data_IF_867353456889
#
_entry.id   IF_867353456889
#
_cell.length_a   1.000
_cell.length_b   1.000
_cell.length_c   1.000
_cell.angle_alpha   90.00
_cell.angle_beta   90.00
_cell.angle_gamma   90.00
#
_symmetry.space_group_name_H-M   'P 1'
#
loop_
_entity.id
_entity.type
_entity.pdbx_description
1 polymer ?
#
# COMPACT_ATOMS: atom_id res chain seq x y z
N UNK A 1 6.44 -2.84 -6.48
CA UNK A 1 6.39 -2.57 -7.39
C UNK A 1 6.44 -4.56 -7.86
N UNK A 2 8.17 -4.91 -7.43
CA UNK A 2 7.85 -6.77 -8.34
C UNK A 2 7.16 -7.62 -7.33
N UNK A 3 7.12 -7.05 -6.16
CA UNK A 3 5.84 -8.01 -4.88
C UNK A 3 4.73 -7.94 -5.64
N UNK A 4 4.21 -6.69 -5.66
CA UNK A 4 3.09 -6.73 -6.13
C UNK A 4 2.46 -7.51 -7.88
N UNK A 5 3.48 -6.72 -8.70
CA UNK A 5 3.86 -8.29 -10.12
C UNK A 5 3.40 -9.13 -9.75
N UNK A 6 4.06 -9.71 -9.24
CA UNK A 6 4.07 -11.04 -8.65
C UNK A 6 2.91 -12.10 -7.88
N UNK A 7 2.38 -10.67 -7.32
CA UNK A 7 1.11 -11.09 -6.56
C UNK A 7 1.75 -11.97 -5.12
N UNK A 8 2.49 -11.92 -4.61
CA UNK A 8 3.07 -13.15 -3.46
C UNK A 8 2.42 -12.57 -2.07
N UNK A 9 1.88 -13.57 -1.49
CA UNK A 9 1.02 -14.12 -0.60
C UNK A 9 1.68 -13.30 0.72
N UNK A 10 1.21 -11.83 0.98
CA UNK A 10 1.69 -11.02 1.58
C UNK A 10 0.65 -9.80 1.95
N UNK A 11 0.60 -9.31 3.13
CA UNK A 11 0.25 -7.55 3.75
C UNK A 11 1.68 -6.74 3.21
N UNK A 12 1.13 -5.91 2.94
CA UNK A 12 2.44 -5.24 2.89
C UNK A 12 1.59 -3.55 3.46
N UNK A 13 2.14 -3.04 4.82
CA UNK A 13 1.61 -1.78 5.36
C UNK A 13 2.70 -0.67 5.79
N UNK A 14 2.27 0.44 4.82
CA UNK A 14 2.90 1.56 4.96
C UNK A 14 2.17 2.43 5.79
N UNK A 15 3.05 2.59 7.26
CA UNK A 15 2.51 3.86 7.52
C UNK A 15 3.16 5.36 6.85
N UNK A 16 1.92 5.85 6.82
CA UNK A 16 2.43 7.21 5.46
C UNK A 16 2.21 8.06 6.56
N UNK A 17 3.16 9.01 6.79
CA UNK A 17 3.32 10.34 7.70
C UNK A 17 4.10 11.23 7.02
N UNK A 18 3.64 10.72 5.60
CA UNK A 18 4.90 12.39 4.41
C UNK A 18 6.29 12.81 5.13
N UNK A 19 6.48 12.16 5.85
CA UNK A 19 7.92 12.72 5.84
C UNK A 19 9.05 11.77 7.23
N UNK A 20 10.17 11.72 6.81
CA UNK A 20 11.33 10.59 7.48
C UNK A 20 11.54 11.53 8.80
N UNK A 21 10.89 10.87 9.38
CA UNK A 21 10.36 11.06 10.92
C UNK A 21 11.72 10.72 11.83
N UNK A 22 12.12 9.53 11.35
CA UNK A 22 13.27 8.97 12.45
C UNK A 22 14.89 9.44 12.30
N UNK A 23 14.69 9.78 10.97
CA UNK A 23 16.47 10.91 10.97
C UNK A 23 16.46 12.48 10.75
N UNK A 24 14.86 12.83 11.11
CA UNK A 24 14.99 14.13 11.79
C UNK A 24 14.24 15.18 10.84
N UNK A 25 13.49 14.35 10.09
CA UNK A 25 12.31 15.31 9.45
C UNK A 25 12.34 15.54 8.23
N UNK A 26 13.70 15.03 7.29
CA UNK A 26 13.72 15.50 6.05
C UNK A 26 12.75 14.49 5.09
N UNK A 27 12.11 15.47 3.74
CA UNK A 27 10.88 14.72 3.28
C UNK A 27 10.88 13.64 2.61
N UNK A 28 10.02 12.84 2.60
CA UNK A 28 9.50 11.06 1.97
C UNK A 28 8.85 11.75 0.65
N UNK A 29 8.93 10.52 -0.21
CA UNK A 29 8.43 10.46 -1.79
C UNK A 29 7.12 10.70 -1.68
N UNK A 30 6.38 11.33 -0.44
CA UNK A 30 4.59 11.46 -0.37
C UNK A 30 4.76 12.80 0.29
N UNK A 31 5.60 13.42 0.54
CA UNK A 31 5.55 15.20 1.14
C UNK A 31 5.28 15.77 -0.01
N UNK A 32 4.41 16.74 0.20
CA UNK A 32 3.94 17.84 -0.36
C UNK A 32 4.90 18.80 -1.06
N UNK A 33 5.09 19.13 -2.16
CA UNK A 33 6.19 19.63 -2.99
C UNK A 33 6.31 21.33 -2.54
N UNK A 34 5.39 22.04 -2.16
CA UNK A 34 5.29 23.43 -1.18
C UNK A 34 5.93 22.55 0.49
N UNK A 35 5.87 21.66 0.63
CA UNK A 35 6.30 22.10 2.76
C UNK A 35 7.40 22.44 2.62
N UNK A 36 7.78 23.83 3.35
CA UNK A 36 8.75 24.51 3.81
C UNK A 36 9.20 23.79 4.87
N UNK A 37 10.69 23.54 5.14
CA UNK A 37 10.95 22.43 6.62
C UNK A 37 12.75 23.06 6.29
N UNK A 38 12.88 23.06 7.55
CA UNK A 38 14.49 23.58 7.88
C UNK A 38 15.69 22.46 7.34
N UNK A 39 15.10 21.27 6.64
CA UNK A 39 16.20 20.62 5.88
C UNK A 39 15.99 20.58 4.19
N UNK A 40 14.84 21.58 3.65
CA UNK A 40 14.38 21.76 2.34
C UNK A 40 13.52 23.15 2.36
N UNK A 41 14.59 24.12 2.15
CA UNK A 41 13.76 25.59 2.16
C UNK A 41 13.86 25.54 1.16
N UNK A 42 11.96 26.51 0.99
CA UNK A 42 11.53 26.52 -0.48
C UNK A 42 10.93 25.24 -0.87
N UNK A 43 10.26 24.01 0.19
CA UNK A 43 9.76 22.90 -0.40
C UNK A 43 10.56 22.09 -0.97
N UNK A 44 10.42 20.94 -1.73
CA UNK A 44 11.53 19.92 -2.72
C UNK A 44 11.17 20.29 -4.36
N UNK A 45 9.93 20.52 -4.91
CA UNK A 45 9.39 20.90 -5.96
C UNK A 45 9.11 19.93 -6.53
N UNK A 46 9.23 18.99 -6.16
CA UNK A 46 9.26 17.23 -6.63
C UNK A 46 8.15 17.03 -6.72
N UNK A 47 7.10 16.48 -7.62
CA UNK A 47 5.76 15.64 -7.80
C UNK A 47 5.97 14.45 -6.35
N UNK A 48 4.94 14.01 -5.86
CA UNK A 48 4.16 13.41 -4.94
C UNK A 48 3.97 11.76 -5.16
N UNK A 49 5.07 10.63 -4.55
CA UNK A 49 3.97 9.63 -5.25
C UNK A 49 3.11 9.62 -5.05
N UNK A 50 2.16 8.70 -5.11
CA UNK A 50 0.57 8.26 -5.01
C UNK A 50 0.72 6.45 -4.22
N UNK A 51 1.15 6.15 -3.45
CA UNK A 51 1.10 4.77 -2.70
C UNK A 51 0.17 3.92 -4.00
N UNK A 52 -0.79 4.03 -3.31
CA UNK A 52 -2.19 3.61 -3.88
C UNK A 52 -2.42 3.25 -5.31
N UNK A 53 -2.02 4.37 -6.24
CA UNK A 53 -2.10 4.58 -7.91
C UNK A 53 -1.16 3.62 -7.90
N UNK A 54 0.32 3.76 -7.44
CA UNK A 54 1.25 2.85 -7.46
C UNK A 54 1.71 1.37 -7.02
N UNK A 55 1.11 1.26 -6.06
CA UNK A 55 0.30 -0.63 -6.36
C UNK A 55 -0.85 -1.03 -7.12
N UNK A 56 -1.15 -0.37 -7.43
CA UNK A 56 -2.28 -0.51 -8.61
C UNK A 56 -2.15 -1.06 -10.06
N UNK A 57 -1.12 0.18 -10.42
CA UNK A 57 -0.32 0.32 -11.49
C UNK A 57 1.01 -1.11 -11.74
N UNK A 58 1.46 -1.62 -10.25
CA UNK A 58 2.08 -2.57 -10.28
C UNK A 58 1.80 -3.78 -10.07
N UNK A 59 -0.16 -3.76 -10.10
CA UNK A 59 -0.83 -4.81 -10.05
C UNK A 59 -0.90 -5.87 -8.49
N UNK A 60 -0.92 -4.39 -7.48
CA UNK A 60 -1.47 -5.16 -5.87
C UNK A 60 -3.13 -6.11 -5.90
N UNK A 61 -3.04 -6.79 -5.64
CA UNK A 61 -4.41 -7.15 -5.62
C UNK A 61 -5.64 -7.27 -4.39
N UNK A 62 -4.99 -6.35 -3.78
CA UNK A 62 -5.79 -5.93 -2.47
C UNK A 62 -5.22 -4.46 -2.26
N UNK A 63 -5.96 -3.47 -2.33
CA UNK A 63 -5.80 -2.08 -1.83
C UNK A 63 -6.64 -1.62 -0.72
N UNK A 64 -6.44 -1.47 0.09
CA UNK A 64 -6.73 -0.33 1.09
C UNK A 64 -6.24 1.29 2.06
N UNK A 65 -7.16 1.54 2.17
CA UNK A 65 -6.67 3.02 3.47
C UNK A 65 -6.83 3.40 4.14
N UNK A 66 -6.17 3.19 5.55
CA UNK A 66 -6.68 3.55 6.79
C UNK A 66 -6.20 4.78 7.62
N UNK A 67 -6.92 5.13 8.64
CA UNK A 67 -6.00 5.77 9.80
C UNK A 67 -5.52 5.57 11.33
N UNK A 68 -4.44 6.06 11.76
CA UNK A 68 -3.76 4.98 12.71
C UNK A 68 -4.63 5.44 14.10
N UNK A 69 -5.34 6.81 13.82
CA UNK A 69 -6.61 7.26 15.01
C UNK A 69 -7.39 6.45 14.98
N UNK A 70 -8.32 5.35 13.54
CA UNK A 70 -9.11 4.73 13.69
C UNK A 70 -8.55 2.89 13.93
N UNK A 71 -8.58 2.79 15.37
CA UNK A 71 -7.82 1.67 15.79
C UNK A 71 -8.78 0.43 15.16
N UNK A 72 -10.09 0.62 15.35
CA UNK A 72 -10.73 -0.93 15.02
C UNK A 72 -10.65 -0.99 13.58
N UNK A 73 -11.01 0.19 12.80
CA UNK A 73 -11.57 0.34 11.75
C UNK A 73 -10.23 -0.35 11.13
N UNK A 74 -8.65 0.42 11.49
CA UNK A 74 -7.49 -0.05 10.80
C UNK A 74 -7.13 -1.58 11.23
N UNK A 75 -7.56 -2.60 12.07
CA UNK A 75 -7.43 -3.61 12.97
C UNK A 75 -8.11 -4.56 11.73
N UNK A 76 -9.31 -4.33 11.38
CA UNK A 76 -10.32 -5.09 10.72
C UNK A 76 -9.64 -4.74 8.97
N UNK A 77 -9.64 -4.10 8.72
CA UNK A 77 -9.16 -3.88 7.38
C UNK A 77 -7.22 -4.60 7.33
N UNK A 78 -6.70 -4.92 8.17
CA UNK A 78 -5.70 -5.40 7.98
C UNK A 78 -5.85 -7.12 8.29
N UNK A 79 -6.52 -7.22 8.84
CA UNK A 79 -7.40 -8.77 9.57
C UNK A 79 -7.75 -9.08 7.50
N UNK A 80 -8.57 -9.04 7.37
CA UNK A 80 -9.08 -8.76 5.67
C UNK A 80 -8.18 -8.91 4.71
N UNK A 81 -6.90 -7.68 5.02
CA UNK A 81 -5.86 -7.88 3.71
C UNK A 81 -5.08 -9.11 4.19
N UNK A 82 -5.07 -10.01 5.65
CA UNK A 82 -4.45 -10.87 6.14
C UNK A 82 -5.13 -12.22 5.01
N UNK A 83 -6.29 -11.99 5.17
CA UNK A 83 -6.91 -13.29 4.65
C UNK A 83 -7.22 -13.43 3.22
N UNK A 84 -6.94 -11.84 2.50
CA UNK A 84 -6.99 -11.95 0.96
C UNK A 84 -5.97 -12.73 0.34
N UNK A 85 -6.16 -13.58 -0.71
CA UNK A 85 -5.17 -14.51 -1.02
C UNK A 85 -4.33 -13.23 -2.25
N UNK A 86 -2.87 -13.03 -1.95
CA UNK A 86 -1.75 -12.82 -2.91
C UNK A 86 -1.75 -11.10 -2.47
N UNK A 87 -1.18 -10.04 -2.98
CA UNK A 87 -0.45 -9.36 -2.45
C UNK A 87 -1.66 -8.21 -1.70
N UNK A 88 -1.44 -7.59 -0.64
CA UNK A 88 -2.34 -6.97 -0.72
C UNK A 88 -1.66 -5.69 0.45
N UNK A 89 -1.55 -4.45 0.03
CA UNK A 89 -1.50 -3.06 0.49
C UNK A 89 -2.10 -2.18 1.00
N UNK A 90 -1.65 -1.88 2.26
CA UNK A 90 -2.49 -1.09 2.76
C UNK A 90 -1.74 0.33 3.21
N UNK A 91 -2.29 1.26 2.87
CA UNK A 91 -1.24 3.00 3.59
C UNK A 91 -2.19 3.16 4.70
N UNK A 92 -1.35 3.44 5.73
CA UNK A 92 -2.41 3.76 7.15
C UNK A 92 -1.55 5.32 7.29
N UNK A 93 -2.56 6.35 7.01
CA UNK A 93 -2.44 7.76 7.53
C UNK A 93 -1.87 7.73 8.88
N UNK A 94 -0.29 8.04 9.19
CA UNK A 94 0.05 8.09 10.18
C UNK A 94 0.27 9.50 10.73
N UNK A 95 0.17 10.67 11.15
CA UNK A 95 0.10 11.79 11.86
C UNK A 95 2.00 11.85 12.32
N UNK A 96 2.39 12.83 11.99
CA UNK A 96 4.13 12.68 12.52
C UNK A 96 4.03 14.21 13.62
N UNK A 97 3.03 14.30 14.52
CA UNK A 97 3.20 15.61 15.30
C UNK A 97 4.57 16.17 15.85
N UNK A 98 5.50 15.74 15.68
CA UNK A 98 6.21 16.32 16.16
C UNK A 98 7.53 17.08 15.13
N UNK A 99 6.98 16.44 13.66
CA UNK A 99 7.61 17.40 12.27
C UNK A 99 6.60 18.29 11.59
N UNK A 100 5.46 17.74 11.71
CA UNK A 100 4.23 17.69 11.02
C UNK A 100 3.18 18.47 11.83
N UNK A 101 3.17 19.23 12.58
CA UNK A 101 2.26 19.57 13.51
C UNK A 101 0.77 19.95 13.47
N UNK A 102 0.62 20.12 11.02
CA UNK A 102 -0.66 20.41 10.90
C UNK A 102 -1.54 19.33 10.94
N UNK A 103 -0.52 17.80 10.69
CA UNK A 103 -1.15 16.95 10.37
C UNK A 103 -2.21 16.19 11.69
N UNK A 104 -2.51 17.13 12.72
CA UNK A 104 -3.25 16.77 13.82
C UNK A 104 -4.59 17.11 13.42
N UNK A 105 -4.81 17.94 12.40
CA UNK A 105 -6.58 17.71 11.40
C UNK A 105 -6.81 16.98 10.70
N UNK A 106 -5.70 15.99 10.16
CA UNK A 106 -6.26 14.66 9.56
C UNK A 106 -7.42 14.06 10.06
N UNK A 107 -7.13 13.77 11.14
CA UNK A 107 -8.19 13.01 12.24
C UNK A 107 -9.68 13.81 11.80
N UNK A 108 -10.14 15.36 10.86
CA UNK A 108 -11.42 15.58 11.13
C UNK A 108 -11.32 15.72 8.92
N UNK A 109 -10.42 15.44 8.58
CA UNK A 109 -10.54 14.91 6.94
C UNK A 109 -10.63 14.02 6.31
N UNK A 110 -9.90 12.83 7.31
CA UNK A 110 -10.67 11.29 7.06
C UNK A 110 -12.24 10.74 6.86
N UNK A 111 -12.38 10.09 6.04
CA UNK A 111 -13.73 10.02 5.88
C UNK A 111 -13.92 8.67 4.99
N UNK A 112 -15.05 7.91 5.08
CA UNK A 112 -15.08 6.85 4.17
C UNK A 112 -15.20 6.86 3.22
N UNK A 113 -14.98 5.90 2.15
CA UNK A 113 -15.01 6.12 0.66
C UNK A 113 -16.75 6.12 0.67
N UNK A 114 -16.94 7.08 -0.03
CA UNK A 114 -18.70 6.95 -0.41
C UNK A 114 -19.21 6.01 -1.39
N UNK A 115 -18.29 5.19 -2.23
CA UNK A 115 -18.58 4.43 -2.76
C UNK A 115 -17.92 2.82 -2.02
N UNK A 116 -18.54 1.35 -2.52
CA UNK A 116 -18.37 0.70 -2.52
C UNK A 116 -16.99 -0.01 -3.55
N UNK A 117 -16.18 -0.83 -2.43
CA UNK A 117 -14.52 -1.55 -3.31
C UNK A 117 -15.36 -2.11 -4.62
N UNK A 118 -14.16 -2.51 -5.40
CA UNK A 118 -14.34 -2.28 -6.78
C UNK A 118 -13.50 -3.40 -7.23
N UNK A 119 -13.59 -4.78 -7.78
CA UNK A 119 -12.72 -5.21 -8.47
C UNK A 119 -12.35 -5.00 -10.22
N UNK A 120 -13.08 -3.58 -10.87
CA UNK A 120 -12.42 -3.47 -11.71
C UNK A 120 -11.47 -2.65 -11.74
N UNK A 121 -9.98 -3.05 -11.99
CA UNK A 121 -8.55 -1.85 -11.86
C UNK A 121 -8.80 -0.70 -12.56
N UNK A 122 -9.43 -0.15 -13.97
CA UNK A 122 -9.57 0.83 -14.40
C UNK A 122 -10.72 1.91 -13.65
N UNK A 123 -11.97 1.62 -12.74
CA UNK A 123 -12.80 2.41 -12.28
C UNK A 123 -11.68 2.54 -10.40
N UNK A 124 -10.89 1.37 -10.25
CA UNK A 124 -9.83 1.81 -9.04
C UNK A 124 -8.95 2.76 -9.52
N UNK A 125 -8.69 2.84 -10.47
CA UNK A 125 -7.43 3.77 -11.08
C UNK A 125 -8.04 4.98 -11.34
N UNK A 126 -9.31 5.13 -11.77
CA UNK A 126 -10.10 6.38 -11.88
C UNK A 126 -10.58 7.30 -10.25
N UNK A 127 -11.09 6.40 -9.27
CA UNK A 127 -11.04 6.74 -8.29
C UNK A 127 -9.79 7.51 -6.99
N UNK A 128 -8.55 6.49 -7.40
CA UNK A 128 -7.58 6.89 -6.94
C UNK A 128 -6.66 8.19 -7.27
N UNK A 129 -7.12 8.19 -8.47
CA UNK A 129 -6.54 9.51 -9.27
C UNK A 129 -7.21 10.50 -9.09
N UNK A 130 -8.47 10.49 -8.90
CA UNK A 130 -9.26 11.90 -8.36
C UNK A 130 -9.60 12.06 -6.73
N UNK A 131 -9.04 10.88 -6.08
CA UNK A 131 -8.81 10.99 -4.37
C UNK A 131 -8.57 12.35 -3.54
N UNK A 132 -8.76 12.62 -2.84
CA UNK A 132 -8.72 13.89 -2.24
C UNK A 132 -7.23 13.50 -1.49
N UNK A 133 -7.15 11.50 -0.89
CA UNK A 133 -5.69 11.46 -0.02
C UNK A 133 -6.75 10.89 1.06
N UNK A 134 -7.49 11.55 1.58
CA UNK A 134 -8.20 11.19 2.59
C UNK A 134 -9.33 10.02 3.02
N UNK A 135 -10.01 9.54 1.90
CA UNK A 135 -10.77 8.53 1.88
C UNK A 135 -10.11 6.99 2.31
N UNK A 136 -10.57 6.66 3.38
CA UNK A 136 -10.53 5.28 4.46
C UNK A 136 -11.64 4.18 3.56
N UNK A 137 -10.44 3.17 3.77
CA UNK A 137 -11.49 1.90 3.50
C UNK A 137 -10.96 0.92 2.58
N UNK A 138 -11.43 0.07 1.91
CA UNK A 138 -10.90 -1.13 0.82
C UNK A 138 -11.67 -0.50 -0.31
N UNK A 139 -10.26 -0.06 -1.45
CA UNK A 139 -10.66 0.69 -2.02
C UNK A 139 -10.48 -0.32 -3.78
N UNK A 140 -10.31 -1.23 -3.72
CA UNK A 140 -9.60 -2.30 -5.02
C UNK A 140 -9.47 -3.77 -4.35
N UNK A 141 -10.42 -4.79 -4.62
CA UNK A 141 -10.22 -6.29 -4.52
C UNK A 141 -10.30 -7.03 -5.76
N UNK A 142 -9.08 -7.47 -6.29
CA UNK A 142 -8.48 -8.54 -7.44
C UNK A 142 -9.00 -9.93 -6.88
N UNK A 143 -9.06 -10.55 -7.78
CA UNK A 143 -9.34 -12.20 -7.60
C UNK A 143 -8.74 -13.11 -8.38
N UNK A 144 -6.79 -12.20 -8.67
CA UNK A 144 -5.62 -13.30 -9.39
C UNK A 144 -5.20 -13.77 -8.17
N UNK A 145 -5.07 -15.15 -8.58
CA UNK A 145 -4.48 -15.97 -7.73
C UNK A 145 -2.92 -15.28 -7.46
N UNK A 146 -2.35 -16.18 -6.50
CA UNK A 146 -1.09 -15.80 -5.76
C UNK A 146 0.06 -16.34 -6.53
N UNK A 147 1.22 -15.77 -6.66
CA UNK A 147 2.35 -16.65 -7.41
C UNK A 147 2.78 -17.09 -5.89
N UNK A 148 2.65 -18.53 -6.43
CA UNK A 148 3.36 -19.62 -5.79
C UNK A 148 4.01 -20.33 -6.91
N UNK A 149 5.23 -20.52 -6.28
CA UNK A 149 5.61 -21.87 -6.80
C UNK A 149 4.31 -22.80 -6.58
N UNK A 150 3.78 -23.75 -7.42
CA UNK A 150 3.76 -24.80 -7.17
C UNK A 150 5.35 -25.30 -6.60
N UNK A 151 5.21 -25.37 -5.21
CA UNK A 151 5.50 -26.94 -4.57
C UNK A 151 4.94 -27.51 -4.68
N UNK A 152 4.58 -28.40 -5.85
CA UNK A 152 4.23 -29.27 -6.30
C UNK A 152 4.20 -30.38 -4.91
N UNK A 153 3.10 -30.95 -4.28
CA UNK A 153 3.16 -31.91 -3.48
C UNK A 153 3.50 -33.29 -4.23
N UNK A 154 4.01 -33.05 -5.38
CA UNK A 154 5.53 -34.38 -5.79
C UNK A 154 6.35 -33.94 -5.03
N UNK A 155 6.58 -34.69 -3.65
CA UNK A 155 8.03 -35.10 -3.30
C UNK A 155 8.90 -35.81 -4.70
N UNK A 156 9.15 -35.55 -5.56
CA UNK A 156 9.72 -35.63 -6.65
C UNK A 156 10.29 -36.70 -5.78
N UNK A 157 10.73 -37.78 -6.13
CA UNK A 157 11.89 -38.51 -5.49
C UNK A 157 13.36 -38.02 -5.90
N UNK A 158 14.58 -38.00 -5.46
CA UNK A 158 15.35 -37.20 -5.79
C UNK A 158 16.38 -37.95 -6.95
N UNK A 159 16.03 -39.67 -7.22
CA UNK A 159 16.46 -39.88 -7.77
C UNK A 159 15.37 -39.75 -9.26
N UNK A 160 14.32 -39.65 -9.66
CA UNK A 160 13.50 -39.00 -10.79
C UNK A 160 14.16 -37.92 -11.41
N UNK A 161 14.75 -36.98 -10.29
CA UNK A 161 15.22 -35.58 -10.68
C UNK A 161 16.58 -36.13 -11.27
N UNK A 162 17.77 -36.97 -10.67
CA UNK A 162 18.87 -37.05 -11.17
C UNK A 162 18.60 -37.88 -12.62
N UNK A 163 17.41 -38.56 -13.45
CA UNK A 163 17.68 -39.22 -14.36
C UNK A 163 17.26 -38.39 -15.40
N UNK A 164 17.03 -36.75 -15.13
CA UNK A 164 16.61 -36.30 -16.11
C UNK A 164 18.07 -35.12 -16.61
N UNK A 165 19.15 -35.87 -15.88
CA UNK A 165 20.66 -34.78 -16.01
C UNK A 165 21.88 -35.95 -16.52
N UNK A 166 21.10 -37.34 -16.86
CA UNK A 166 22.42 -38.22 -16.93
C UNK A 166 21.84 -37.97 -18.69
N UNK A 167 23.20 -37.38 -19.65
CA UNK A 167 23.06 -37.50 -21.15
C UNK A 167 23.66 -38.84 -21.10
#
# INVERSE_FOLDING_TARGET
MHACRRNANMTYIVMDNEVYGMTKGQPSPTTDPSWDSALSPGGTGLSPFHPLVIALASGANFIARTFSGDVRGTASIIADAIEHPGFSFIQILSPCVTFRPDQKAWKKRVHKAVVDETDDPARAARRLMSDDGFNIGVLYRGHRKPYGFSCGAEKGDIGEIQKQFEV
#
